data_IF_171779783085
#
_entry.id   IF_171779783085
#
_cell.length_a   1.000
_cell.length_b   1.000
_cell.length_c   1.000
_cell.angle_alpha   90.00
_cell.angle_beta   90.00
_cell.angle_gamma   90.00
#
_symmetry.space_group_name_H-M   'P 1'
#
loop_
_entity.id
_entity.type
_entity.pdbx_description
1 polymer ?
#
# COMPACT_ATOMS: atom_id res chain seq x y z
N UNK A 1 17.72 -38.92 -3.15
CA UNK A 1 15.72 -39.11 -3.66
C UNK A 1 15.01 -39.71 -2.40
N UNK A 2 14.59 -38.82 -2.01
CA UNK A 2 13.38 -38.66 -1.11
C UNK A 2 12.10 -38.43 -1.79
N UNK A 3 10.57 -39.11 -2.14
CA UNK A 3 9.60 -38.90 -2.87
C UNK A 3 8.82 -38.21 -2.05
N UNK A 4 8.58 -36.62 -1.44
CA UNK A 4 7.65 -36.27 -1.40
C UNK A 4 5.92 -36.64 -1.78
N UNK A 5 5.59 -37.22 -1.14
CA UNK A 5 4.43 -37.99 -1.91
C UNK A 5 3.18 -36.82 -1.12
N UNK A 6 3.33 -36.41 -2.16
CA UNK A 6 1.85 -35.44 -1.99
C UNK A 6 0.17 -36.21 -1.67
N UNK A 7 0.23 -36.76 -0.69
CA UNK A 7 -0.97 -37.33 0.02
C UNK A 7 -2.31 -35.95 -0.77
N UNK A 8 -3.43 -36.50 -1.36
CA UNK A 8 -4.49 -35.50 -1.10
C UNK A 8 -5.43 -35.54 0.24
N UNK A 9 -6.27 -34.41 0.83
CA UNK A 9 -6.75 -34.31 1.89
C UNK A 9 -7.55 -35.56 1.96
N UNK A 10 -8.40 -36.20 1.37
CA UNK A 10 -9.37 -37.49 1.36
C UNK A 10 -7.94 -38.56 1.42
N UNK A 11 -7.32 -38.59 1.40
CA UNK A 11 -6.01 -40.06 1.66
C UNK A 11 -5.73 -39.41 3.72
N UNK A 12 -5.42 -38.32 3.62
CA UNK A 12 -5.10 -37.95 5.10
C UNK A 12 -6.10 -38.00 5.88
N UNK A 13 -6.96 -37.49 5.64
CA UNK A 13 -8.63 -37.86 6.11
C UNK A 13 -9.16 -39.41 6.93
N UNK A 14 -8.66 -40.00 5.64
CA UNK A 14 -9.12 -41.47 5.45
C UNK A 14 -7.87 -42.12 6.56
N UNK A 15 -6.62 -41.78 6.26
CA UNK A 15 -5.86 -42.39 7.37
C UNK A 15 -6.30 -42.05 8.55
N UNK A 16 -6.18 -40.62 9.03
CA UNK A 16 -6.96 -39.72 10.01
C UNK A 16 -7.90 -40.90 10.93
N UNK A 17 -9.18 -41.52 10.04
CA UNK A 17 -10.39 -41.93 10.27
C UNK A 17 -10.56 -43.44 10.73
N UNK A 18 -8.94 -44.30 10.03
CA UNK A 18 -8.54 -45.46 9.76
C UNK A 18 -7.87 -45.45 11.19
N UNK A 19 -6.27 -45.00 11.34
CA UNK A 19 -6.06 -44.50 12.97
C UNK A 19 -6.97 -44.21 13.94
N UNK A 20 -8.08 -43.93 13.88
CA UNK A 20 -9.31 -43.51 14.73
C UNK A 20 -9.92 -44.28 15.63
N UNK A 21 -10.46 -46.00 14.20
CA UNK A 21 -10.62 -46.57 15.01
C UNK A 21 -10.05 -48.04 15.20
N UNK A 22 -8.45 -47.61 15.10
CA UNK A 22 -7.51 -48.89 14.96
C UNK A 22 -6.75 -48.09 16.64
N UNK A 23 -6.81 -47.20 17.24
CA UNK A 23 -6.84 -46.62 18.25
C UNK A 23 -7.99 -47.09 19.57
N UNK A 24 -8.23 -48.22 19.65
CA UNK A 24 -9.40 -48.11 21.22
C UNK A 24 -8.66 -47.65 22.60
N UNK A 25 -9.51 -47.00 23.29
CA UNK A 25 -9.76 -46.37 24.63
C UNK A 25 -8.70 -45.28 25.37
N UNK A 26 -7.24 -45.85 24.60
CA UNK A 26 -6.11 -45.04 24.86
C UNK A 26 -6.11 -43.57 24.88
N UNK A 27 -6.82 -42.88 23.89
CA UNK A 27 -6.70 -41.53 23.75
C UNK A 27 -7.83 -40.84 24.60
N UNK A 28 -7.64 -39.97 25.72
CA UNK A 28 -8.95 -39.36 26.36
C UNK A 28 -9.28 -37.97 25.30
N UNK A 29 -11.05 -38.51 24.97
CA UNK A 29 -11.40 -37.37 23.79
C UNK A 29 -11.25 -35.54 25.08
N UNK A 30 -11.04 -34.67 24.27
CA UNK A 30 -10.84 -33.35 24.41
C UNK A 30 -11.85 -32.72 24.23
N UNK A 31 -12.31 -31.16 24.93
CA UNK A 31 -13.21 -30.14 24.31
C UNK A 31 -13.20 -29.41 23.27
N UNK A 32 -14.02 -29.61 22.71
CA UNK A 32 -13.93 -28.62 20.64
C UNK A 32 -12.56 -27.41 21.10
N UNK A 33 -13.10 -26.42 22.36
CA UNK A 33 -12.53 -25.33 22.57
C UNK A 33 -10.98 -25.33 23.23
N UNK A 34 -11.04 -26.56 23.88
CA UNK A 34 -9.54 -27.12 24.51
C UNK A 34 -8.33 -27.44 22.56
N UNK A 35 -9.02 -28.25 21.78
CA UNK A 35 -8.75 -28.42 20.61
C UNK A 35 -8.38 -26.97 19.85
N UNK A 36 -8.82 -26.33 19.56
CA UNK A 36 -9.27 -25.14 18.94
C UNK A 36 -7.93 -24.10 19.50
N UNK A 37 -7.91 -23.82 20.68
CA UNK A 37 -7.65 -23.41 21.04
C UNK A 37 -5.46 -23.35 21.01
N UNK A 38 -5.56 -24.99 21.33
CA UNK A 38 -3.75 -25.44 21.00
C UNK A 38 -3.76 -25.47 19.67
N UNK A 39 -4.95 -25.92 18.99
CA UNK A 39 -4.18 -25.59 17.01
C UNK A 39 -4.36 -24.26 16.89
N UNK A 40 -4.52 -23.34 17.28
CA UNK A 40 -4.60 -22.11 16.90
C UNK A 40 -3.19 -21.17 17.42
N UNK A 41 -2.66 -21.43 18.77
CA UNK A 41 -1.24 -21.35 19.28
C UNK A 41 -0.19 -21.66 18.14
N UNK A 42 -0.67 -23.25 17.64
CA UNK A 42 0.45 -23.94 17.38
C UNK A 42 0.73 -23.49 15.67
N UNK A 43 -0.35 -23.43 15.12
CA UNK A 43 -0.62 -22.59 13.56
C UNK A 43 -0.19 -20.86 13.60
N UNK A 44 -0.36 -20.48 14.57
CA UNK A 44 -0.17 -19.33 14.73
C UNK A 44 1.39 -18.68 14.95
N UNK A 45 1.95 -19.60 15.68
CA UNK A 45 3.30 -19.77 15.82
C UNK A 45 4.26 -19.98 15.19
N UNK A 46 3.89 -21.39 14.31
CA UNK A 46 4.56 -21.82 13.24
C UNK A 46 4.39 -21.64 11.81
N UNK A 47 3.06 -20.93 11.65
CA UNK A 47 2.09 -21.08 10.10
C UNK A 47 1.30 -20.01 10.09
N UNK A 48 1.93 -18.94 10.31
CA UNK A 48 1.05 -17.36 10.37
C UNK A 48 0.93 -16.95 8.97
N UNK A 49 2.02 -17.28 7.96
CA UNK A 49 1.89 -16.41 7.20
C UNK A 49 0.59 -17.50 6.12
N UNK A 50 0.80 -19.14 6.34
CA UNK A 50 -0.54 -19.51 5.55
C UNK A 50 -1.63 -19.62 6.30
N UNK A 51 -1.90 -19.10 7.87
CA UNK A 51 -2.97 -18.51 8.02
C UNK A 51 -3.66 -17.12 7.26
N UNK A 52 -2.53 -16.32 7.31
CA UNK A 52 -2.76 -15.03 6.42
C UNK A 52 -3.50 -15.56 5.30
N UNK A 53 -2.44 -16.59 4.30
CA UNK A 53 -2.83 -16.53 3.15
C UNK A 53 -4.04 -17.16 2.50
N UNK A 54 -5.18 -17.64 3.50
CA UNK A 54 -6.41 -18.00 3.35
C UNK A 54 -7.30 -17.09 2.94
N UNK A 55 -7.01 -15.58 3.77
CA UNK A 55 -7.81 -14.57 3.49
C UNK A 55 -7.88 -14.04 2.51
N UNK A 56 -7.36 -13.71 1.30
CA UNK A 56 -6.64 -13.77 -0.23
C UNK A 56 -6.82 -14.75 -1.07
N UNK A 57 -6.18 -16.06 -0.65
CA UNK A 57 -6.11 -17.12 -1.98
C UNK A 57 -6.80 -18.30 -1.81
N UNK A 58 -8.33 -18.41 -2.60
CA UNK A 58 -8.96 -19.93 -2.33
C UNK A 58 -8.23 -21.13 -1.99
N UNK A 59 -7.10 -21.49 -2.97
CA UNK A 59 -5.98 -22.41 -2.84
C UNK A 59 -5.45 -22.49 -1.63
N UNK A 60 -4.99 -21.89 -0.74
CA UNK A 60 -4.68 -22.02 0.41
C UNK A 60 -5.90 -22.50 1.45
N UNK A 61 -6.85 -22.67 1.13
CA UNK A 61 -8.12 -23.59 2.35
C UNK A 61 -7.45 -24.82 2.29
N UNK A 62 -7.58 -25.59 1.25
CA UNK A 62 -7.17 -26.89 1.37
C UNK A 62 -5.83 -26.90 1.74
N UNK A 63 -4.89 -26.14 1.89
CA UNK A 63 -3.31 -26.49 2.42
C UNK A 63 -3.58 -26.20 4.15
N UNK A 64 -4.07 -25.31 4.53
CA UNK A 64 -4.76 -24.84 5.93
C UNK A 64 -5.50 -25.89 6.32
N UNK A 65 -6.63 -26.69 5.90
CA UNK A 65 -7.19 -27.70 6.20
C UNK A 65 -6.24 -29.37 6.34
N UNK A 66 -5.19 -29.20 5.56
CA UNK A 66 -3.86 -30.26 5.33
C UNK A 66 -3.07 -29.97 6.73
N UNK A 67 -3.29 -29.39 7.37
CA UNK A 67 -2.19 -28.40 8.53
C UNK A 67 -3.03 -28.72 9.69
N UNK A 68 -4.31 -28.54 9.71
CA UNK A 68 -4.67 -28.67 10.75
C UNK A 68 -4.90 -30.35 11.02
N UNK A 69 -5.44 -30.98 9.85
CA UNK A 69 -4.98 -33.01 10.43
C UNK A 69 -4.29 -32.96 10.63
N UNK A 70 -2.68 -32.45 10.24
CA UNK A 70 -1.48 -32.70 10.35
C UNK A 70 -1.56 -32.63 12.27
N UNK A 71 -1.88 -31.18 12.74
CA UNK A 71 -1.73 -31.04 14.36
C UNK A 71 -2.57 -32.28 14.62
N UNK A 72 -3.66 -32.01 14.57
CA UNK A 72 -4.61 -33.18 15.29
C UNK A 72 -4.12 -34.67 15.39
N UNK A 73 -3.36 -35.15 14.18
CA UNK A 73 -2.92 -36.35 14.30
C UNK A 73 -1.57 -36.35 15.45
N UNK A 74 -0.67 -35.30 14.81
CA UNK A 74 0.67 -35.56 15.64
C UNK A 74 0.08 -35.26 17.11
N UNK A 75 -0.43 -34.33 17.44
CA UNK A 75 -0.71 -33.74 18.44
C UNK A 75 -1.98 -34.88 19.64
N UNK A 76 -2.22 -35.99 18.61
CA UNK A 76 -3.56 -36.75 18.99
C UNK A 76 -4.46 -36.44 19.57
N UNK A 77 -4.96 -35.33 19.24
CA UNK A 77 -6.12 -34.62 19.46
C UNK A 77 -7.64 -35.22 18.90
N UNK A 78 -8.50 -35.84 19.77
CA UNK A 78 -9.70 -36.28 19.85
C UNK A 78 -10.96 -35.83 20.75
N UNK A 79 -12.08 -35.14 19.95
CA UNK A 79 -12.99 -34.18 20.47
C UNK A 79 -14.02 -35.15 20.45
N UNK A 80 -14.50 -34.62 21.81
CA UNK A 80 -15.83 -35.98 22.82
C UNK A 80 -17.12 -36.04 21.88
N UNK A 81 -17.12 -34.38 21.23
CA UNK A 81 -19.02 -34.08 20.33
C UNK A 81 -18.61 -34.43 18.82
N UNK A 82 -17.85 -34.82 18.07
CA UNK A 82 -17.72 -34.50 16.67
C UNK A 82 -17.60 -36.33 15.77
N UNK A 83 -18.58 -36.34 15.71
CA UNK A 83 -18.04 -38.30 15.01
C UNK A 83 -17.19 -38.52 13.81
N UNK A 84 -16.90 -37.43 13.14
CA UNK A 84 -15.98 -37.13 11.61
C UNK A 84 -15.10 -36.18 11.81
N UNK A 85 -14.27 -36.68 11.45
CA UNK A 85 -12.55 -36.06 11.31
C UNK A 85 -13.02 -34.44 10.20
N UNK A 86 -13.36 -35.03 9.07
CA UNK A 86 -13.75 -33.95 8.31
C UNK A 86 -14.45 -32.71 8.71
N UNK A 87 -15.85 -32.90 9.85
CA UNK A 87 -16.64 -32.21 10.07
C UNK A 87 -15.66 -31.16 11.31
N UNK A 88 -14.89 -32.27 12.18
CA UNK A 88 -13.95 -31.10 12.86
C UNK A 88 -13.21 -30.67 12.08
N UNK A 89 -12.25 -31.12 11.35
CA UNK A 89 -11.63 -29.96 10.36
C UNK A 89 -12.52 -28.61 9.52
N UNK A 90 -13.61 -28.59 9.08
CA UNK A 90 -14.06 -27.89 8.67
C UNK A 90 -14.45 -26.49 9.79
N UNK A 91 -15.04 -27.15 10.89
CA UNK A 91 -15.28 -26.45 12.17
C UNK A 91 -14.34 -25.76 12.41
N UNK A 92 -13.15 -26.25 12.84
CA UNK A 92 -11.87 -25.29 13.42
C UNK A 92 -11.51 -24.63 11.93
N UNK A 93 -11.41 -25.13 10.93
CA UNK A 93 -10.72 -24.09 9.88
C UNK A 93 -11.40 -22.89 9.67
N UNK A 94 -13.63 -23.06 9.74
CA UNK A 94 -14.10 -21.68 9.98
C UNK A 94 -13.98 -20.94 10.95
N UNK A 95 -13.81 -21.79 12.71
CA UNK A 95 -13.66 -20.86 13.67
C UNK A 95 -12.06 -19.89 14.11
N UNK A 96 -10.87 -20.65 12.74
CA UNK A 96 -9.48 -20.17 13.10
C UNK A 96 -9.39 -19.29 11.31
N UNK A 97 -10.02 -19.01 10.61
CA UNK A 97 -9.50 -18.59 9.26
C UNK A 97 -10.39 -17.75 8.75
N UNK A 98 -12.47 -18.48 9.09
CA UNK A 98 -13.23 -17.90 8.38
C UNK A 98 -13.68 -16.27 8.66
N UNK A 99 -13.58 -16.04 7.61
CA UNK A 99 -14.27 -14.37 8.63
C UNK A 99 -15.88 -13.81 7.65
N UNK A 100 -16.75 -14.51 7.93
CA UNK A 100 -18.30 -15.11 7.75
C UNK A 100 -18.31 -14.01 6.12
N UNK A 101 -19.08 -13.55 6.22
CA UNK A 101 -19.90 -12.88 5.66
C UNK A 101 -18.86 -11.85 4.84
N UNK A 102 -17.91 -11.35 5.15
CA UNK A 102 -16.28 -10.63 4.35
C UNK A 102 -16.03 -11.85 3.60
N UNK A 103 -15.54 -13.47 4.23
CA UNK A 103 -14.80 -14.06 3.15
C UNK A 103 -14.80 -13.91 1.46
N UNK A 104 -16.09 -14.02 1.15
CA UNK A 104 -16.16 -13.93 -0.54
C UNK A 104 -15.15 -12.63 -1.12
N UNK A 105 -15.73 -11.66 -0.08
CA UNK A 105 -14.89 -10.13 -0.90
C UNK A 105 -13.35 -9.78 -0.39
N UNK A 106 -12.91 -10.56 0.55
CA UNK A 106 -11.21 -10.75 0.94
C UNK A 106 -10.75 -11.44 -0.23
N UNK A 107 -11.18 -12.33 -0.25
CA UNK A 107 -10.93 -13.71 -2.00
C UNK A 107 -10.91 -12.71 -3.44
N UNK A 108 -11.97 -12.25 -3.39
CA UNK A 108 -12.39 -11.36 -4.50
C UNK A 108 -11.35 -10.56 -4.61
N UNK A 109 -10.56 -10.93 -5.96
CA UNK A 109 -9.20 -10.19 -6.89
C UNK A 109 -9.95 -8.67 -6.85
N UNK A 110 -11.19 -8.62 -7.73
CA UNK A 110 -11.70 -7.19 -8.24
C UNK A 110 -11.93 -6.01 -6.71
N UNK A 111 -12.12 -6.93 -5.41
CA UNK A 111 -12.52 -5.88 -4.45
C UNK A 111 -11.28 -5.26 -3.89
N UNK A 112 -11.45 -3.77 -3.70
CA UNK A 112 -10.41 -2.41 -3.34
C UNK A 112 -10.39 -2.50 -1.67
N UNK A 113 -11.91 -2.38 -1.48
CA UNK A 113 -12.05 -1.74 -0.13
C UNK A 113 -13.61 -2.45 0.41
N UNK A 114 -13.06 -2.54 1.89
CA UNK A 114 -15.14 -2.91 2.33
C UNK A 114 -14.68 -2.35 3.97
N UNK A 115 -15.80 -1.68 3.79
CA UNK A 115 -16.11 -0.97 4.87
C UNK A 115 -16.86 -1.12 5.93
N UNK A 116 -16.65 -1.85 6.94
CA UNK A 116 -17.37 -2.38 8.18
C UNK A 116 -18.08 -0.66 8.97
N UNK A 117 -19.23 -0.32 9.03
CA UNK A 117 -20.25 0.85 9.42
C UNK A 117 -20.70 0.21 10.77
N UNK A 118 -20.51 -0.97 11.32
CA UNK A 118 -21.46 -1.69 12.51
C UNK A 118 -22.25 -2.86 11.66
N UNK A 119 -23.00 -3.92 12.39
CA UNK A 119 -23.17 -5.15 12.42
C UNK A 119 -23.96 -5.20 11.36
N UNK A 120 -25.14 -3.70 10.79
CA UNK A 120 -25.91 -4.26 9.53
C UNK A 120 -25.36 -3.06 8.75
N UNK A 121 -23.79 -2.77 8.63
CA UNK A 121 -23.53 -1.44 7.63
C UNK A 121 -22.26 -1.88 6.27
N UNK A 122 -22.39 -2.87 6.00
CA UNK A 122 -21.03 -3.00 5.28
C UNK A 122 -20.82 -3.03 3.51
N UNK A 123 -19.90 -1.92 3.09
CA UNK A 123 -20.08 -1.70 1.90
C UNK A 123 -18.66 -2.00 1.23
N UNK A 124 -18.61 -2.56 0.47
CA UNK A 124 -17.45 -2.83 -0.78
C UNK A 124 -17.42 -2.35 -1.92
N UNK A 125 -16.14 -1.84 -2.26
CA UNK A 125 -15.63 -0.66 -3.14
C UNK A 125 -14.98 -1.59 -3.90
N UNK A 126 -15.02 -1.24 -5.21
CA UNK A 126 -14.67 -1.85 -5.96
C UNK A 126 -14.04 -0.88 -7.07
N UNK A 127 -13.54 -0.77 -7.96
CA UNK A 127 -12.69 0.48 -8.80
C UNK A 127 -13.86 1.34 -9.53
N UNK A 128 -14.99 0.29 -10.20
CA UNK A 128 -15.87 1.19 -10.91
C UNK A 128 -17.00 1.11 -10.07
N UNK A 129 -17.35 0.87 -8.99
CA UNK A 129 -18.67 0.39 -7.91
C UNK A 129 -18.70 0.81 -6.46
N UNK A 130 -19.33 0.86 -5.96
CA UNK A 130 -19.50 0.79 -4.60
C UNK A 130 -21.03 -0.04 -3.89
N UNK A 131 -21.07 -1.10 -3.39
CA UNK A 131 -22.32 -1.70 -3.40
C UNK A 131 -22.47 -1.82 -1.62
N UNK A 132 -23.87 -1.60 -1.21
CA UNK A 132 -23.72 -1.99 -0.15
C UNK A 132 -24.26 -3.57 0.18
N UNK A 133 -24.13 -4.43 0.88
CA UNK A 133 -23.86 -5.80 1.33
C UNK A 133 -25.47 -5.83 1.86
N UNK A 134 -26.16 -6.83 1.45
CA UNK A 134 -27.68 -6.92 2.22
C UNK A 134 -27.66 -8.07 3.38
N UNK A 135 -26.24 -8.93 3.60
CA UNK A 135 -26.10 -9.59 4.43
C UNK A 135 -25.85 -8.80 5.84
N UNK A 136 -25.73 -9.33 6.68
CA UNK A 136 -25.58 -8.58 7.99
C UNK A 136 -24.71 -9.34 9.11
N UNK A 137 -24.08 -8.74 10.24
CA UNK A 137 -23.06 -9.75 11.01
C UNK A 137 -24.03 -10.63 12.04
N UNK A 138 -25.64 -9.84 12.23
CA UNK A 138 -26.54 -10.60 12.86
C UNK A 138 -26.58 -9.95 14.32
N UNK A 139 -25.24 -9.70 14.76
CA UNK A 139 -25.34 -8.65 16.13
C UNK A 139 -23.76 -7.75 16.17
N UNK A 140 -23.91 -6.91 16.83
CA UNK A 140 -22.78 -5.90 16.99
C UNK A 140 -22.13 -7.10 17.48
N UNK A 141 -22.55 -7.97 18.34
CA UNK A 141 -20.59 -8.63 19.35
C UNK A 141 -20.96 -9.61 18.25
N UNK A 142 -21.28 -10.00 17.10
CA UNK A 142 -20.55 -10.87 15.93
C UNK A 142 -19.71 -10.06 15.29
N UNK A 143 -19.98 -8.72 15.04
CA UNK A 143 -19.50 -7.75 14.34
C UNK A 143 -18.53 -7.00 15.03
N UNK A 144 -18.14 -6.64 15.95
CA UNK A 144 -17.23 -6.83 16.96
C UNK A 144 -15.87 -8.11 17.03
N UNK A 145 -16.41 -9.34 17.18
CA UNK A 145 -15.49 -10.56 17.01
C UNK A 145 -14.79 -10.39 15.87
N UNK A 146 -15.56 -10.43 14.54
CA UNK A 146 -14.78 -10.68 13.74
C UNK A 146 -13.94 -9.90 13.13
N UNK A 147 -13.88 -8.38 13.31
CA UNK A 147 -12.50 -7.31 13.77
C UNK A 147 -12.08 -7.47 14.43
N UNK A 148 -12.18 -8.19 15.93
CA UNK A 148 -10.93 -8.55 16.73
C UNK A 148 -10.56 -10.09 16.24
N UNK A 149 -10.86 -10.25 15.30
CA UNK A 149 -10.37 -11.91 15.10
C UNK A 149 -9.58 -11.57 13.66
N UNK A 150 -9.81 -10.75 12.72
CA UNK A 150 -9.18 -10.20 11.87
C UNK A 150 -7.89 -9.03 12.51
N UNK A 151 -7.76 -8.32 13.53
CA UNK A 151 -6.81 -7.47 13.24
C UNK A 151 -5.88 -8.48 14.51
N UNK A 152 -6.02 -9.73 15.13
CA UNK A 152 -4.83 -10.60 15.66
C UNK A 152 -3.95 -11.29 14.43
N UNK A 153 -4.51 -11.36 13.12
CA UNK A 153 -3.96 -11.74 12.23
C UNK A 153 -2.92 -11.15 11.77
N UNK A 154 -2.74 -9.65 12.05
CA UNK A 154 -1.85 -8.64 12.11
C UNK A 154 -1.17 -8.77 13.15
N UNK A 155 -1.30 -9.42 14.39
CA UNK A 155 -0.49 -9.07 15.63
C UNK A 155 -1.18 -8.52 16.80
N UNK A 156 -2.22 -7.61 16.27
CA UNK A 156 -3.03 -6.64 16.83
C UNK A 156 -4.34 -7.06 17.97
N UNK A 157 -4.14 -6.62 18.99
CA UNK A 157 -4.83 -6.60 20.03
C UNK A 157 -5.77 -5.63 20.13
N UNK A 158 -7.54 -6.11 19.87
CA UNK A 158 -8.36 -5.05 19.98
C UNK A 158 -9.09 -4.95 21.36
N UNK A 159 -9.15 -4.50 22.50
CA UNK A 159 -9.53 -4.63 24.02
C UNK A 159 -9.94 -3.55 24.01
N UNK A 160 -10.86 -3.41 25.45
CA UNK A 160 -11.33 -2.11 26.34
C UNK A 160 -10.30 -1.16 26.67
N UNK A 161 -8.85 -1.59 26.12
CA UNK A 161 -7.70 -1.11 26.93
C UNK A 161 -7.10 -0.34 25.69
N UNK A 162 -7.34 -0.96 24.66
CA UNK A 162 -6.55 -0.53 23.02
C UNK A 162 -7.74 -0.90 21.98
N UNK A 163 -8.85 0.29 22.13
CA UNK A 163 -10.07 -0.25 21.49
C UNK A 163 -10.02 0.33 20.10
N UNK A 164 -8.44 1.06 19.51
CA UNK A 164 -8.52 1.43 17.92
C UNK A 164 -7.25 0.50 17.63
N UNK A 165 -7.31 0.11 16.48
CA UNK A 165 -5.50 -0.16 15.78
C UNK A 165 -5.79 -0.58 14.15
N UNK A 166 -4.30 -0.43 13.99
CA UNK A 166 -4.03 -0.41 12.37
C UNK A 166 -3.74 -2.06 12.44
N UNK A 167 -4.03 -3.16 11.40
CA UNK A 167 -3.18 -4.22 11.35
C UNK A 167 -3.07 -4.32 10.09
N UNK A 168 -2.16 -5.44 9.73
CA UNK A 168 -1.42 -5.86 8.39
C UNK A 168 -2.29 -7.16 7.82
N UNK A 169 -3.73 -7.69 7.94
CA UNK A 169 -3.76 -8.84 8.28
C UNK A 169 -3.30 -9.94 7.49
N UNK A 170 -2.94 -9.03 6.19
CA UNK A 170 -2.49 -10.29 4.82
C UNK A 170 -1.83 -9.65 4.16
N UNK A 171 -0.65 -10.06 3.22
CA UNK A 171 0.58 -9.59 2.20
C UNK A 171 -0.39 -8.39 1.14
N UNK A 172 -0.37 -7.17 1.88
CA UNK A 172 -1.50 -6.22 0.92
C UNK A 172 -2.72 -6.31 1.47
N UNK A 173 -3.19 -7.04 2.75
CA UNK A 173 -4.45 -6.09 3.01
C UNK A 173 -4.14 -5.58 4.89
N UNK A 174 -4.66 -3.75 4.44
CA UNK A 174 -4.70 -3.50 5.60
C UNK A 174 -5.85 -3.77 6.69
N UNK A 175 -6.38 -3.29 7.59
CA UNK A 175 -7.38 -3.70 8.56
C UNK A 175 -7.29 -1.84 9.22
N UNK A 176 -7.66 -1.34 9.29
CA UNK A 176 -8.03 0.13 10.30
C UNK A 176 -8.88 -0.23 10.92
N UNK A 177 -9.36 0.09 11.94
CA UNK A 177 -10.76 -0.49 13.05
C UNK A 177 -10.56 -0.16 14.74
N UNK A 178 -11.85 0.17 14.63
CA UNK A 178 -12.30 0.21 16.46
C UNK A 178 -13.55 -0.49 16.77
N UNK A 179 -13.47 -0.60 18.25
CA UNK A 179 -14.06 -1.45 18.76
C UNK A 179 -14.49 -0.33 20.15
N UNK A 180 -15.61 -0.84 20.93
CA UNK A 180 -16.20 -0.45 22.25
C UNK A 180 -15.04 -0.14 23.06
N UNK A 181 -14.70 1.07 23.80
CA UNK A 181 -15.53 2.46 23.88
C UNK A 181 -15.61 3.14 22.81
N UNK A 182 -14.76 3.53 22.11
CA UNK A 182 -14.71 4.19 20.74
C UNK A 182 -15.83 4.17 19.60
N UNK A 183 -16.26 3.12 19.85
CA UNK A 183 -17.50 3.16 19.01
C UNK A 183 -19.02 2.45 19.97
N UNK A 184 -20.27 2.77 18.91
CA UNK A 184 -21.43 2.85 19.71
C UNK A 184 -21.89 1.28 19.93
N UNK A 185 -22.22 0.98 21.17
CA UNK A 185 -22.52 -0.62 21.27
C UNK A 185 -23.47 -0.90 20.36
N UNK A 186 -24.17 -0.32 19.55
CA UNK A 186 -25.30 -0.75 18.99
C UNK A 186 -24.59 -0.91 17.00
N UNK A 187 -23.44 -0.34 17.73
CA UNK A 187 -22.73 -0.66 16.17
C UNK A 187 -21.68 -2.05 16.24
N UNK A 188 -21.57 -2.60 17.43
CA UNK A 188 -20.47 -3.10 18.05
C UNK A 188 -18.93 -3.04 17.31
N UNK A 189 -18.77 -2.75 16.18
CA UNK A 189 -17.25 -2.41 15.45
C UNK A 189 -17.02 -1.24 14.26
N UNK A 190 -16.29 -1.08 13.89
CA UNK A 190 -15.73 -0.52 12.33
C UNK A 190 -14.45 -0.75 12.04
N UNK A 191 -14.52 -0.74 10.80
CA UNK A 191 -13.44 -1.18 9.92
C UNK A 191 -13.37 -0.50 8.81
N UNK A 192 -12.20 -0.50 8.01
CA UNK A 192 -11.89 -0.22 6.56
C UNK A 192 -10.77 -1.39 6.34
N UNK A 193 -11.19 -1.87 5.61
CA UNK A 193 -10.20 -3.30 5.10
C UNK A 193 -9.99 -2.85 3.23
N UNK A 194 -8.34 -2.80 3.47
CA UNK A 194 -7.99 -1.68 2.34
C UNK A 194 -6.98 -3.14 1.69
N UNK A 195 -7.76 -3.49 0.49
CA UNK A 195 -6.61 -4.40 -0.22
C UNK A 195 -6.14 -3.57 -1.42
N UNK A 196 -4.49 -3.41 -1.53
CA UNK A 196 -3.30 -3.26 -2.09
C UNK A 196 -3.59 -4.22 -3.11
N UNK A 197 -3.79 -4.07 -4.17
CA UNK A 197 -3.14 -4.27 -5.53
C UNK A 197 -1.67 -4.07 -5.87
N UNK A 198 -0.97 -4.28 -6.00
CA UNK A 198 0.19 -3.99 -6.75
C UNK A 198 0.14 -3.77 -7.96
N UNK A 199 -0.43 -2.28 -7.87
CA UNK A 199 -0.47 -1.59 -9.10
C UNK A 199 0.34 -1.21 -10.05
N UNK A 200 0.91 -2.05 -10.82
CA UNK A 200 1.93 -1.96 -11.89
C UNK A 200 1.26 -1.07 -12.96
N UNK A 201 1.29 -0.13 -12.76
CA UNK A 201 1.02 1.09 -13.62
C UNK A 201 2.77 0.89 -14.97
N UNK A 202 1.61 0.34 -16.17
CA UNK A 202 2.73 1.14 -16.98
C UNK A 202 2.62 2.44 -17.87
N UNK A 203 3.87 2.57 -18.88
CA UNK A 203 3.61 3.71 -19.62
C UNK A 203 1.89 3.44 -20.21
N UNK A 204 2.42 2.36 -21.10
CA UNK A 204 1.09 2.14 -21.97
C UNK A 204 -0.08 2.16 -21.09
N UNK A 205 -0.53 2.07 -19.84
CA UNK A 205 -1.37 2.44 -19.08
C UNK A 205 -1.74 4.02 -19.02
N UNK A 206 -0.94 4.54 -18.40
CA UNK A 206 -1.00 5.86 -18.09
C UNK A 206 -1.34 6.94 -19.21
N UNK A 207 -0.78 6.33 -20.55
CA UNK A 207 -0.87 7.17 -21.93
C UNK A 207 -2.51 6.66 -22.04
N UNK A 208 -3.07 4.99 -22.17
CA UNK A 208 -4.12 5.28 -22.70
C UNK A 208 -5.19 5.27 -21.88
N UNK A 209 -5.01 5.78 -20.17
CA UNK A 209 -5.99 6.44 -19.71
C UNK A 209 -6.40 7.73 -19.54
N UNK A 210 -4.82 8.60 -20.62
CA UNK A 210 -4.96 10.22 -20.76
C UNK A 210 -4.89 10.31 -19.59
N UNK A 211 -4.12 9.89 -18.61
CA UNK A 211 -3.36 10.37 -17.51
C UNK A 211 -2.52 11.30 -17.55
N UNK A 212 -1.28 11.46 -18.45
CA UNK A 212 -0.34 11.94 -18.76
C UNK A 212 -0.23 11.49 -20.51
N UNK A 213 0.70 12.53 -21.05
CA UNK A 213 1.41 12.07 -22.17
C UNK A 213 2.72 11.61 -22.02
N UNK A 214 3.12 11.20 -23.68
CA UNK A 214 4.40 10.55 -23.63
C UNK A 214 5.52 11.62 -23.51
N UNK A 215 5.60 13.02 -22.95
CA UNK A 215 6.50 13.71 -22.99
C UNK A 215 6.57 13.84 -21.55
N UNK A 216 5.39 13.80 -20.39
CA UNK A 216 5.53 14.34 -19.48
C UNK A 216 6.00 12.97 -18.89
N UNK A 217 6.12 11.92 -18.92
CA UNK A 217 6.09 10.64 -18.57
C UNK A 217 8.14 10.89 -18.88
N UNK A 218 8.49 10.56 -20.50
CA UNK A 218 9.61 10.83 -20.66
C UNK A 218 10.36 11.99 -19.66
N UNK A 219 9.59 13.15 -19.33
CA UNK A 219 10.58 14.26 -18.75
C UNK A 219 10.66 14.01 -17.20
N UNK A 220 9.94 13.46 -16.48
CA UNK A 220 9.65 12.50 -15.36
C UNK A 220 10.86 11.83 -14.84
N UNK A 221 11.00 10.59 -15.61
CA UNK A 221 11.98 9.39 -15.84
C UNK A 221 13.34 10.02 -15.96
N UNK A 222 13.26 11.21 -17.23
CA UNK A 222 14.64 11.45 -17.23
C UNK A 222 14.98 12.20 -16.01
N UNK A 223 14.34 13.13 -15.30
CA UNK A 223 14.55 14.00 -14.34
C UNK A 223 15.04 13.06 -13.14
N UNK A 224 14.04 11.92 -12.92
CA UNK A 224 14.84 10.97 -11.75
C UNK A 224 16.31 10.01 -11.93
N UNK A 225 15.97 9.29 -13.31
CA UNK A 225 17.18 8.55 -13.69
C UNK A 225 18.50 9.45 -13.68
N UNK A 226 18.65 10.83 -13.57
CA UNK A 226 20.01 12.10 -13.70
C UNK A 226 20.12 12.54 -12.85
N UNK A 227 19.26 12.25 -11.28
CA UNK A 227 20.05 13.09 -10.17
C UNK A 227 18.80 14.28 -10.05
N UNK A 228 17.77 14.10 -10.96
CA UNK A 228 17.01 15.32 -10.68
C UNK A 228 15.72 14.91 -9.42
N UNK A 229 15.54 15.18 -8.55
CA UNK A 229 14.14 14.75 -7.32
C UNK A 229 13.37 15.12 -7.27
N UNK A 230 12.19 14.55 -7.72
CA UNK A 230 10.73 14.40 -8.02
C UNK A 230 9.40 14.33 -6.62
N UNK A 231 8.95 15.56 -6.67
CA UNK A 231 8.18 15.02 -5.49
C UNK A 231 6.22 15.38 -6.08
N UNK A 232 5.71 14.46 -5.85
CA UNK A 232 4.05 14.02 -6.26
C UNK A 232 3.00 14.24 -5.38
N UNK A 233 2.42 15.86 -5.88
CA UNK A 233 1.02 16.08 -5.04
C UNK A 233 0.06 15.89 -5.67
N UNK A 234 -0.79 15.60 -4.21
CA UNK A 234 -2.59 15.49 -4.74
C UNK A 234 -3.25 14.97 -3.64
N UNK A 235 -5.10 14.40 -3.99
CA UNK A 235 -5.73 13.97 -2.75
C UNK A 235 -5.21 12.76 -2.66
N UNK A 236 -5.70 12.01 -1.56
CA UNK A 236 -5.79 11.08 -1.30
C UNK A 236 -6.44 10.15 -2.46
N UNK A 237 -6.28 9.13 -3.24
CA UNK A 237 -6.97 7.77 -4.57
C UNK A 237 -6.69 8.88 -5.50
N UNK A 238 -5.79 9.68 -5.66
CA UNK A 238 -5.32 10.15 -7.24
C UNK A 238 -3.94 9.31 -7.73
N UNK A 239 -3.84 8.47 -7.06
CA UNK A 239 -3.15 7.43 -7.32
C UNK A 239 -1.63 8.04 -7.53
N UNK A 240 -1.01 8.54 -6.53
CA UNK A 240 0.29 9.31 -6.36
C UNK A 240 1.44 7.69 -6.48
N UNK A 241 0.93 7.07 -5.58
CA UNK A 241 2.04 5.80 -5.32
C UNK A 241 2.22 5.14 -6.22
N UNK A 242 1.20 5.02 -7.32
CA UNK A 242 1.22 4.47 -8.37
C UNK A 242 2.19 4.75 -9.82
N UNK A 243 1.67 6.08 -9.86
CA UNK A 243 2.93 6.82 -10.59
C UNK A 243 4.24 6.91 -10.23
N UNK A 244 4.58 7.23 -8.70
CA UNK A 244 5.90 6.56 -8.39
C UNK A 244 6.58 5.58 -8.67
N UNK A 245 5.90 4.35 -8.25
CA UNK A 245 6.17 3.36 -8.92
C UNK A 245 6.68 2.81 -10.36
N UNK A 246 5.66 3.48 -11.28
CA UNK A 246 6.18 3.98 -12.30
C UNK A 246 6.94 4.13 -12.63
N UNK A 247 7.20 5.19 -12.51
CA UNK A 247 9.01 6.50 -12.70
C UNK A 247 10.13 5.54 -11.78
N UNK A 248 9.86 4.75 -11.17
CA UNK A 248 10.88 4.14 -10.01
C UNK A 248 11.08 2.92 -10.80
N UNK A 249 9.98 2.69 -12.02
CA UNK A 249 10.35 0.72 -12.64
C UNK A 249 11.39 1.73 -13.87
N UNK A 250 11.42 2.71 -14.04
CA UNK A 250 12.48 2.87 -14.90
C UNK A 250 13.64 3.22 -14.85
N UNK A 251 14.16 3.27 -13.46
CA UNK A 251 15.00 3.41 -13.06
C UNK A 251 16.34 2.21 -13.87
N UNK A 252 17.54 2.77 -13.99
CA UNK A 252 18.81 1.61 -14.17
C UNK A 252 18.61 0.34 -12.97
N UNK A 253 18.79 -0.71 -13.20
CA UNK A 253 19.07 -1.95 -12.44
C UNK A 253 19.95 -1.86 -11.21
N UNK A 254 21.15 -1.41 -11.97
CA UNK A 254 22.29 -1.16 -11.33
C UNK A 254 22.56 0.23 -9.80
N UNK A 255 21.71 1.29 -10.43
CA UNK A 255 21.24 2.07 -9.39
C UNK A 255 20.61 1.54 -8.02
N UNK A 256 20.95 2.06 -6.84
CA UNK A 256 20.59 1.34 -5.70
C UNK A 256 19.41 2.54 -5.05
N UNK A 257 18.05 1.81 -5.34
CA UNK A 257 16.78 2.50 -4.73
C UNK A 257 16.23 2.05 -2.75
N UNK A 258 16.51 2.50 -2.55
CA UNK A 258 15.73 2.44 -1.02
C UNK A 258 14.56 3.47 -0.73
N UNK A 259 13.61 2.01 -0.77
CA UNK A 259 11.93 2.24 -0.69
C UNK A 259 11.62 2.62 1.32
N UNK A 260 11.79 3.51 1.91
CA UNK A 260 10.60 3.46 2.83
C UNK A 260 8.99 3.77 3.35
N UNK A 261 8.29 2.90 3.33
CA UNK A 261 6.95 2.97 3.19
C UNK A 261 6.33 2.33 4.86
N UNK A 262 4.84 2.89 5.30
CA UNK A 262 4.43 2.23 6.60
C UNK A 262 3.57 0.86 6.02
N UNK A 263 3.07 0.62 4.83
CA UNK A 263 2.69 -0.30 4.11
C UNK A 263 3.58 -0.49 2.72
N UNK A 264 3.68 -1.84 2.10
CA UNK A 264 4.03 -2.23 1.02
C UNK A 264 3.52 -1.76 -0.39
N UNK A 265 3.49 -0.93 -0.63
CA UNK A 265 2.92 -0.57 -1.94
C UNK A 265 3.63 -0.80 -3.48
N UNK A 266 4.71 -0.07 -3.19
CA UNK A 266 5.97 0.01 -4.63
C UNK A 266 6.66 -1.95 -4.05
N UNK A 267 6.51 -2.40 -5.40
CA UNK A 267 7.01 -3.32 -6.06
C UNK A 267 7.82 -3.74 -6.86
N UNK A 268 8.97 -2.46 -6.38
CA UNK A 268 10.08 -2.36 -7.33
C UNK A 268 10.86 -3.64 -7.47
N UNK A 269 11.46 -4.71 -6.90
CA UNK A 269 12.04 -6.08 -6.82
C UNK A 269 11.98 -6.75 -8.43
N UNK A 270 12.80 -7.00 -8.80
CA UNK A 270 12.75 -8.06 -9.91
C UNK A 270 13.47 -9.04 -9.89
N UNK A 271 12.85 -10.01 -10.42
CA UNK A 271 13.62 -11.40 -9.64
C UNK A 271 13.77 -12.33 -11.06
N UNK A 272 14.40 -12.69 -11.38
CA UNK A 272 14.53 -14.00 -12.45
C UNK A 272 13.97 -15.45 -12.11
N UNK A 273 13.96 -16.32 -12.90
CA UNK A 273 12.98 -17.70 -12.81
C UNK A 273 13.71 -18.78 -12.12
N UNK A 274 14.93 -18.49 -11.08
CA UNK A 274 15.62 -18.85 -9.93
C UNK A 274 15.49 -17.85 -8.58
N UNK A 275 14.93 -16.76 -8.98
CA UNK A 275 14.67 -16.24 -6.99
C UNK A 275 15.65 -15.26 -6.79
N UNK A 276 16.58 -15.30 -8.07
CA UNK A 276 17.80 -13.97 -7.65
C UNK A 276 17.20 -12.54 -7.99
N UNK A 277 17.54 -11.98 -7.22
CA UNK A 277 17.64 -10.32 -7.57
C UNK A 277 17.96 -9.55 -8.63
N UNK A 278 17.37 -8.91 -9.67
CA UNK A 278 18.19 -8.68 -11.24
C UNK A 278 17.96 -7.19 -11.08
N UNK A 279 17.62 -6.74 -9.85
CA UNK A 279 17.81 -5.13 -9.84
C UNK A 279 18.18 -4.46 -8.17
N UNK A 280 18.90 -3.64 -7.54
CA UNK A 280 19.58 -3.14 -6.39
C UNK A 280 18.49 -2.69 -5.58
N UNK A 281 17.51 -3.15 -4.82
CA UNK A 281 16.25 -2.61 -4.40
C UNK A 281 16.31 -2.77 -2.98
N UNK A 282 16.31 -1.91 -1.63
CA UNK A 282 15.99 -2.37 -0.75
C UNK A 282 14.36 -1.81 -0.31
N UNK A 283 13.66 -2.50 0.62
CA UNK A 283 12.29 -2.10 1.27
C UNK A 283 12.91 -2.25 2.10
N UNK A 284 12.15 -0.90 2.74
CA UNK A 284 11.65 -0.75 4.57
C UNK A 284 10.53 -0.55 4.86
N UNK A 285 9.99 -1.20 5.88
CA UNK A 285 8.53 -0.76 6.33
C UNK A 285 9.14 -0.34 7.62
N UNK A 286 7.90 0.99 8.39
CA UNK A 286 7.79 1.16 9.56
C UNK A 286 7.34 0.28 10.24
N UNK A 287 7.16 0.24 11.25
CA UNK A 287 6.57 -0.63 12.35
C UNK A 287 5.94 0.35 13.51
N UNK A 288 4.70 -0.30 14.10
CA UNK A 288 4.44 0.13 14.60
C UNK A 288 4.48 -0.80 16.12
N UNK A 289 3.82 -0.49 17.26
CA UNK A 289 3.85 -1.08 18.75
C UNK A 289 4.34 -3.26 18.32
N UNK A 290 4.77 -3.25 19.23
CA UNK A 290 5.48 -2.82 20.08
C UNK A 290 7.09 -2.75 19.61
N UNK A 291 7.87 -1.87 20.12
CA UNK A 291 8.67 -1.27 19.67
C UNK A 291 8.82 -0.41 18.06
N UNK A 292 8.19 0.80 18.30
CA UNK A 292 8.27 0.78 17.01
C UNK A 292 9.32 1.36 16.34
N UNK A 293 9.63 1.67 15.25
CA UNK A 293 10.58 1.63 14.00
C UNK A 293 10.16 3.27 13.14
N UNK A 294 10.36 4.24 13.30
CA UNK A 294 9.34 5.31 12.62
C UNK A 294 10.11 5.93 11.69
N UNK A 295 9.72 6.40 10.61
CA UNK A 295 9.97 6.62 9.25
C UNK A 295 11.21 7.53 9.25
N UNK A 296 11.90 8.44 10.28
CA UNK A 296 12.83 8.95 10.76
C UNK A 296 14.32 8.21 10.95
N UNK A 297 13.45 6.74 11.50
CA UNK A 297 14.69 6.01 11.83
C UNK A 297 15.15 5.20 10.65
N UNK A 298 14.35 4.87 10.10
CA UNK A 298 14.83 4.00 9.20
C UNK A 298 15.18 5.05 7.32
N UNK A 299 15.08 6.56 7.49
CA UNK A 299 15.71 7.95 6.86
C UNK A 299 17.34 7.77 7.37
N UNK A 300 17.50 7.48 8.34
CA UNK A 300 19.13 7.45 9.26
C UNK A 300 19.60 6.34 8.90
N UNK A 301 18.86 5.29 8.56
CA UNK A 301 19.33 3.90 8.41
C UNK A 301 19.81 4.22 6.69
N UNK A 302 18.68 4.61 5.75
CA UNK A 302 18.73 4.41 4.65
C UNK A 302 20.13 5.44 4.09
N UNK A 303 20.43 6.12 4.29
CA UNK A 303 21.79 7.38 4.60
C UNK A 303 22.93 6.46 4.81
N UNK A 304 23.24 5.43 5.08
CA UNK A 304 24.35 4.43 5.29
C UNK A 304 24.04 3.31 4.56
N UNK A 305 23.19 2.73 3.98
CA UNK A 305 23.04 2.51 3.00
C UNK A 305 23.77 2.54 1.48
N UNK A 306 24.27 3.51 1.63
CA UNK A 306 24.30 4.33 0.51
C UNK A 306 23.57 4.27 -1.44
N UNK A 307 22.34 4.44 -0.94
CA UNK A 307 21.29 4.56 -1.84
C UNK A 307 21.44 6.05 -3.00
N UNK A 308 21.57 5.77 -4.90
CA UNK A 308 21.50 6.30 -5.50
C UNK A 308 19.64 7.42 -5.20
N UNK A 309 19.20 6.45 -4.95
CA UNK A 309 17.78 7.12 -4.58
C UNK A 309 17.03 6.72 -3.87
N UNK A 310 16.75 7.89 -2.97
CA UNK A 310 15.76 7.81 -1.94
C UNK A 310 14.18 7.83 -2.12
N UNK A 311 13.28 7.04 -1.67
CA UNK A 311 12.06 7.09 -1.92
C UNK A 311 11.45 6.85 -0.39
N UNK A 312 11.45 7.51 0.31
CA UNK A 312 10.46 8.22 1.54
C UNK A 312 8.76 8.21 1.05
N UNK A 313 8.40 6.87 1.06
CA UNK A 313 6.98 6.86 0.00
C UNK A 313 6.03 8.21 0.03
N UNK A 314 5.70 8.73 1.68
CA UNK A 314 4.90 9.74 2.07
C UNK A 314 4.92 10.35 2.88
N UNK A 315 5.62 11.68 2.36
CA UNK A 315 5.77 12.73 3.45
C UNK A 315 4.89 13.62 4.04
N UNK A 316 4.64 13.09 5.31
CA UNK A 316 3.23 13.81 6.39
C UNK A 316 3.56 14.52 7.41
N UNK A 317 4.82 14.35 8.48
CA UNK A 317 5.02 14.98 9.12
C UNK A 317 6.67 15.84 9.25
N UNK A 318 7.21 15.25 10.66
CA UNK A 318 8.76 15.88 10.62
C UNK A 318 9.72 15.26 9.91
N UNK A 319 9.31 14.26 9.62
CA UNK A 319 10.38 13.27 8.46
C UNK A 319 10.89 14.23 7.34
N UNK A 320 9.65 15.15 6.83
CA UNK A 320 10.10 16.27 5.91
C UNK A 320 11.50 16.74 6.10
N UNK A 321 11.89 17.42 7.23
CA UNK A 321 13.11 18.03 7.39
C UNK A 321 14.35 17.23 7.03
N UNK A 322 14.33 15.74 7.32
CA UNK A 322 15.23 14.69 7.03
C UNK A 322 15.44 14.32 5.51
N UNK A 323 14.62 14.71 4.96
CA UNK A 323 14.28 14.44 3.51
C UNK A 323 14.72 15.93 2.60
N UNK A 324 14.36 16.70 2.86
CA UNK A 324 15.04 17.74 2.08
C UNK A 324 16.23 18.04 2.44
N UNK A 325 17.24 17.44 3.53
CA UNK A 325 18.58 17.58 4.07
C UNK A 325 19.35 16.32 2.94
N UNK A 326 18.49 15.25 3.25
CA UNK A 326 18.77 14.09 2.11
C UNK A 326 19.22 14.60 0.67
N UNK A 327 18.10 15.42 0.14
CA UNK A 327 17.73 15.78 -1.43
C UNK A 327 19.39 16.77 -1.80
N UNK A 328 19.41 17.44 -0.76
CA UNK A 328 20.21 18.64 -1.00
C UNK A 328 22.22 18.20 -0.72
N UNK A 329 22.16 17.15 -0.21
CA UNK A 329 23.35 16.37 0.34
C UNK A 329 23.71 15.32 -1.25
N UNK A 330 23.05 15.05 -2.04
CA UNK A 330 23.50 14.05 -3.24
C UNK A 330 22.18 13.18 -3.83
N UNK A 331 21.42 12.82 -2.68
CA UNK A 331 20.59 11.68 -2.58
C UNK A 331 19.40 12.17 -4.00
N UNK A 332 19.38 11.71 -4.79
CA UNK A 332 17.73 11.55 -5.56
C UNK A 332 16.41 11.16 -4.73
N UNK A 333 15.99 12.56 -4.59
CA UNK A 333 14.37 12.05 -3.82
C UNK A 333 13.29 11.74 -4.41
N UNK A 334 12.45 10.69 -4.66
CA UNK A 334 11.50 10.36 -4.90
C UNK A 334 10.25 10.37 -3.63
N UNK A 335 8.79 11.02 -3.65
CA UNK A 335 8.36 10.84 -2.14
C UNK A 335 7.22 11.88 -3.21
N UNK A 336 6.20 11.13 -2.14
CA UNK A 336 4.61 11.54 -2.38
C UNK A 336 4.23 12.50 -1.27
N UNK A 337 3.25 13.20 -1.40
CA UNK A 337 2.39 14.47 0.23
C UNK A 337 1.21 14.54 -0.70
N UNK A 338 0.23 15.23 0.02
CA UNK A 338 -1.18 15.89 0.22
C UNK A 338 -0.98 17.17 -0.07
N UNK A 339 -1.58 17.31 -1.02
CA UNK A 339 -1.58 19.14 -1.49
C UNK A 339 -2.82 19.77 -2.51
N UNK A 340 -2.88 20.44 -2.52
CA UNK A 340 -3.82 20.98 -3.21
C UNK A 340 -3.39 21.64 -4.96
N UNK A 341 -2.22 21.80 -5.00
CA UNK A 341 -1.96 22.49 -5.91
C UNK A 341 -0.18 21.96 -5.99
N UNK A 342 0.89 22.14 -7.34
CA UNK A 342 2.04 22.06 -7.41
C UNK A 342 2.81 22.88 -6.05
N UNK A 343 2.16 23.99 -6.24
CA UNK A 343 2.91 25.42 -4.92
C UNK A 343 2.61 25.05 -4.01
N UNK A 344 1.22 24.78 -3.31
CA UNK A 344 1.10 24.45 -2.09
C UNK A 344 1.85 23.26 -2.06
N UNK A 345 2.45 22.59 -2.48
CA UNK A 345 2.76 21.30 -1.72
C UNK A 345 4.55 21.81 -1.44
N UNK A 346 4.84 22.93 -1.65
CA UNK A 346 6.23 23.77 -1.23
C UNK A 346 5.84 23.94 0.31
N UNK A 347 4.73 24.69 0.45
CA UNK A 347 4.23 25.36 1.55
C UNK A 347 3.61 23.98 2.87
N UNK A 348 2.88 22.65 2.32
CA UNK A 348 2.87 21.96 3.20
C UNK A 348 4.42 21.41 3.27
N UNK A 349 5.59 20.79 2.78
CA UNK A 349 6.69 20.45 3.06
C UNK A 349 6.87 21.50 3.77
N UNK A 350 7.18 22.85 4.05
CA UNK A 350 7.72 24.43 4.70
C UNK A 350 6.85 23.72 6.66
N UNK A 351 5.82 23.47 6.64
CA UNK A 351 4.72 23.33 7.66
C UNK A 351 5.63 21.92 8.47
N UNK A 352 5.44 21.07 7.67
CA UNK A 352 6.16 19.79 8.07
C UNK A 352 7.71 20.20 8.68
N UNK A 353 8.24 20.57 7.97
CA UNK A 353 9.96 21.18 8.15
C UNK A 353 9.97 21.94 9.81
N UNK A 354 8.59 22.53 9.74
CA UNK A 354 8.42 23.54 10.95
C UNK A 354 7.85 22.62 12.23
N UNK A 355 7.44 21.86 12.15
CA UNK A 355 6.92 20.78 13.20
C UNK A 355 7.76 20.12 13.92
N UNK A 356 8.46 19.79 12.62
CA UNK A 356 10.42 19.14 13.43
C UNK A 356 11.08 19.60 14.43
N UNK A 357 10.36 21.11 15.05
CA UNK A 357 11.59 22.17 15.57
C UNK A 357 12.74 22.54 15.27
N UNK A 358 12.90 22.94 13.95
CA UNK A 358 14.13 23.39 13.52
C UNK A 358 14.43 25.24 13.83
N UNK A 359 15.73 24.98 13.99
CA UNK A 359 15.93 27.04 14.27
C UNK A 359 16.28 27.75 13.08
N UNK A 360 16.11 26.94 11.74
CA UNK A 360 16.18 27.83 10.38
C UNK A 360 14.61 28.53 10.39
N UNK A 361 14.89 29.47 9.84
CA UNK A 361 14.19 30.86 9.37
C UNK A 361 13.15 30.18 8.37
N UNK A 362 11.75 30.65 8.37
CA UNK A 362 10.68 29.85 7.18
C UNK A 362 11.39 30.47 6.05
N UNK A 363 12.06 31.49 5.58
CA UNK A 363 12.49 31.68 4.26
C UNK A 363 14.21 30.49 4.06
N UNK A 364 14.86 30.58 4.62
CA UNK A 364 16.16 29.46 4.69
C UNK A 364 15.59 27.98 4.34
N UNK A 365 14.44 27.68 5.59
CA UNK A 365 13.82 25.99 4.58
C UNK A 365 12.87 26.19 3.84
N UNK A 366 12.39 27.25 3.29
CA UNK A 366 11.75 27.30 1.59
C UNK A 366 12.47 27.36 0.64
N UNK A 367 13.96 27.84 0.55
CA UNK A 367 14.88 27.71 0.09
C UNK A 367 15.68 25.97 -0.21
N UNK A 368 16.01 25.49 0.57
CA UNK A 368 16.48 24.31 1.16
C UNK A 368 15.08 23.24 0.41
N UNK A 369 14.43 23.17 0.67
CA UNK A 369 12.91 22.47 0.07
C UNK A 369 12.91 22.82 -1.66
N UNK A 370 12.69 23.91 -1.78
CA UNK A 370 12.95 24.12 -3.46
C UNK A 370 14.58 23.45 -3.78
N UNK A 371 15.52 23.93 -3.07
CA UNK A 371 16.84 23.20 -3.66
C UNK A 371 16.69 21.28 -3.67
N UNK A 372 16.03 20.86 -2.87
CA UNK A 372 15.99 19.39 -2.34
C UNK A 372 14.59 18.40 -3.71
N UNK A 373 13.51 19.88 -4.05
CA UNK A 373 12.67 19.00 -4.88
C UNK A 373 12.66 19.92 -6.01
N UNK A 374 13.29 20.25 -7.26
CA UNK A 374 12.94 21.37 -8.29
C UNK A 374 11.95 20.74 -9.19
N UNK A 375 11.61 19.44 -9.07
CA UNK A 375 10.45 19.20 -9.59
C UNK A 375 9.56 18.86 -9.08
N UNK A 376 7.91 19.02 -8.79
CA UNK A 376 6.62 18.88 -8.27
C UNK A 376 5.56 18.66 -9.62
N UNK A 377 5.32 17.32 -9.05
CA UNK A 377 3.96 16.84 -10.01
C UNK A 377 2.91 17.00 -9.37
N UNK A 378 1.17 17.79 -9.83
CA UNK A 378 0.46 17.63 -8.87
C UNK A 378 -0.69 17.19 -10.15
N UNK A 379 -1.29 15.90 -9.21
CA UNK A 379 -2.54 14.88 -10.15
C UNK A 379 -3.22 14.88 -8.79
N UNK A 380 -4.70 14.99 -9.67
CA UNK A 380 -5.51 14.91 -9.40
C UNK A 380 -6.37 13.79 -10.28
N UNK A 381 -8.10 13.37 -9.30
CA UNK A 381 -8.90 12.54 -9.71
C UNK A 381 -9.92 13.17 -9.86
N UNK A 382 -10.82 13.47 -10.90
CA UNK A 382 -11.60 14.18 -12.17
C UNK A 382 -12.82 14.04 -10.81
N UNK A 383 -13.68 14.54 -11.17
CA UNK A 383 -15.10 14.33 -11.12
C UNK A 383 -15.89 13.58 -11.44
N UNK A 384 -15.35 12.64 -12.82
CA UNK A 384 -15.57 11.94 -13.85
C UNK A 384 -14.92 10.25 -13.49
N UNK A 385 -14.24 10.28 -12.19
CA UNK A 385 -13.01 9.24 -11.93
C UNK A 385 -11.91 9.12 -12.62
N UNK A 386 -11.66 10.39 -14.19
CA UNK A 386 -9.88 9.87 -14.39
C UNK A 386 -9.21 10.50 -13.73
N UNK A 387 -7.97 9.92 -13.76
CA UNK A 387 -6.61 10.90 -13.27
C UNK A 387 -6.01 11.51 -13.93
N UNK A 388 -5.60 12.77 -13.81
CA UNK A 388 -4.49 13.65 -14.97
C UNK A 388 -3.46 14.15 -14.23
N UNK A 389 -2.53 13.99 -14.50
CA UNK A 389 -1.27 15.21 -13.79
C UNK A 389 -2.01 16.97 -14.59
N UNK A 390 -2.36 17.52 -13.11
CA UNK A 390 -2.82 18.69 -13.48
C UNK A 390 -1.50 19.60 -14.04
N UNK A 391 -0.63 19.76 -13.80
CA UNK A 391 0.71 20.45 -13.74
C UNK A 391 2.08 19.53 -13.27
N UNK A 392 3.24 19.70 -14.13
CA UNK A 392 4.50 19.76 -13.54
C UNK A 392 5.27 21.13 -13.53
N UNK A 393 5.71 21.08 -12.28
CA UNK A 393 6.16 22.31 -11.87
C UNK A 393 7.61 22.57 -11.91
N UNK A 394 8.61 23.19 -12.04
CA UNK A 394 10.13 23.32 -11.78
C UNK A 394 9.67 24.69 -10.93
N UNK A 395 10.64 24.51 -9.70
CA UNK A 395 10.69 25.36 -9.00
C UNK A 395 12.02 26.09 -8.90
N UNK A 396 12.61 27.23 -9.28
CA UNK A 396 13.68 27.97 -9.67
C UNK A 396 14.35 28.79 -8.48
N UNK A 397 13.17 29.16 -7.28
CA UNK A 397 14.09 29.87 -6.15
C UNK A 397 12.90 30.08 -5.57
N UNK A 398 13.08 31.13 -4.24
CA UNK A 398 12.02 31.94 -3.67
C UNK A 398 12.00 33.25 -3.55
N UNK A 399 10.88 33.76 -3.93
CA UNK A 399 10.91 35.43 -3.80
C UNK A 399 9.67 35.94 -3.27
N UNK A 400 9.92 37.16 -2.42
CA UNK A 400 8.59 37.29 -1.45
C UNK A 400 8.50 36.80 -0.43
N UNK A 401 8.76 35.56 -0.15
CA UNK A 401 8.65 34.84 0.76
C UNK A 401 7.80 33.59 -0.29
N UNK A 402 7.73 33.22 -1.51
CA UNK A 402 6.94 32.72 -2.52
C UNK A 402 7.80 31.46 -3.10
N UNK A 403 6.85 30.71 -3.38
CA UNK A 403 8.10 29.66 -4.58
C UNK A 403 7.89 30.27 -6.08
N UNK A 404 8.92 30.85 -6.24
CA UNK A 404 9.22 30.67 -7.79
C UNK A 404 9.17 29.82 -8.42
N UNK A 405 9.24 29.97 -9.33
CA UNK A 405 9.45 28.60 -10.71
C UNK A 405 8.12 28.63 -12.26
N UNK A 406 8.17 27.63 -12.80
CA UNK A 406 7.65 27.82 -13.93
C UNK A 406 7.38 26.46 -14.15
N UNK A 407 5.50 26.37 -14.34
CA UNK A 407 5.04 25.43 -15.02
C UNK A 407 5.13 25.14 -16.80
N UNK A 408 6.17 23.60 -16.39
CA UNK A 408 6.12 23.08 -18.02
C UNK A 408 5.46 22.76 -18.50
N UNK A 409 4.19 21.60 -18.02
CA UNK A 409 3.31 21.08 -18.40
C UNK A 409 1.63 21.32 -17.68
N UNK A 410 0.82 21.34 -18.20
CA UNK A 410 -0.14 21.73 -18.02
C UNK A 410 -1.18 21.09 -18.72
N UNK A 411 -2.54 20.72 -17.27
CA UNK A 411 -3.55 19.94 -18.31
C UNK A 411 -4.98 21.18 -17.71
N UNK A 412 -5.21 21.40 -18.95
CA UNK A 412 -6.50 22.16 -18.75
C UNK A 412 -7.85 21.90 -19.24
N UNK A 413 -8.66 21.88 -18.27
CA UNK A 413 -10.11 21.45 -18.51
C UNK A 413 -10.66 22.45 -19.31
N UNK A 414 -11.38 21.73 -20.56
CA UNK A 414 -12.23 22.37 -21.40
C UNK A 414 -13.16 22.60 -21.15
N UNK A 415 -14.17 21.51 -20.67
CA UNK A 415 -15.70 21.32 -20.48
C UNK A 415 -15.99 20.08 -19.83
N UNK A 416 -17.37 19.50 -19.33
CA UNK A 416 -17.64 18.65 -18.77
C UNK A 416 -19.22 18.08 -20.06
N UNK A 417 -19.05 16.60 -20.06
CA UNK A 417 -20.45 16.52 -20.60
C UNK A 417 -21.14 15.35 -19.49
N UNK A 418 -22.04 16.07 -19.69
CA UNK A 418 -23.11 15.51 -18.64
C UNK A 418 -24.09 14.28 -18.81
N UNK A 419 -24.80 14.07 -18.24
CA UNK A 419 -26.28 13.15 -18.40
C UNK A 419 -27.12 13.93 -18.55
N UNK A 420 -28.49 13.38 -18.44
CA UNK A 420 -30.00 13.93 -18.25
C UNK A 420 -30.12 13.80 -17.02
N UNK A 421 -29.53 13.46 -16.43
CA UNK A 421 -29.76 14.28 -14.72
C UNK A 421 -28.72 15.46 -13.95
N UNK A 422 -28.21 15.63 -14.99
CA UNK A 422 -27.02 16.54 -15.08
C UNK A 422 -25.79 16.12 -13.88
N UNK A 423 -25.13 14.65 -13.60
CA UNK A 423 -24.52 14.34 -13.67
C UNK A 423 -22.97 14.32 -14.48
N UNK A 424 -21.62 14.70 -14.00
CA UNK A 424 -20.90 14.61 -14.68
C UNK A 424 -20.41 13.58 -15.46
N UNK A 425 -20.25 12.58 -16.54
CA UNK A 425 -19.53 11.59 -17.15
C UNK A 425 -18.46 11.58 -17.20
N UNK A 426 -17.59 12.56 -18.06
CA UNK A 426 -16.59 12.63 -18.69
C UNK A 426 -15.89 14.06 -18.55
N UNK A 427 -14.69 14.37 -18.07
CA UNK A 427 -13.98 15.88 -18.38
C UNK A 427 -13.40 16.02 -19.18
N UNK A 428 -13.67 16.98 -20.22
CA UNK A 428 -12.72 16.80 -21.61
C UNK A 428 -11.85 18.24 -21.08
N UNK A 429 -10.42 17.72 -21.50
CA UNK A 429 -9.57 18.79 -21.75
C UNK A 429 -8.29 18.31 -22.42
N UNK A 430 -7.38 19.18 -22.58
CA UNK A 430 -5.99 18.94 -22.91
C UNK A 430 -4.75 19.08 -21.83
N UNK A 431 -3.91 18.30 -22.66
CA UNK A 431 -2.42 18.38 -21.47
C UNK A 431 -1.58 19.21 -22.75
N UNK A 432 -1.13 20.26 -22.28
CA UNK A 432 -0.04 20.81 -22.94
C UNK A 432 1.06 21.47 -22.59
N UNK A 433 1.99 21.41 -23.22
CA UNK A 433 3.27 22.33 -22.80
C UNK A 433 3.21 23.54 -22.76
N UNK A 434 3.55 24.21 -21.64
CA UNK A 434 3.48 25.60 -21.35
C UNK A 434 4.59 26.27 -21.10
N UNK A 435 5.48 25.33 -20.38
CA UNK A 435 7.11 26.27 -20.37
C UNK A 435 7.96 25.29 -20.74
N UNK A 436 9.40 26.51 -20.50
CA UNK A 436 10.78 25.81 -20.86
C UNK A 436 11.80 25.26 -19.54
N UNK A 437 12.46 24.47 -19.86
CA UNK A 437 13.26 23.88 -18.60
C UNK A 437 14.27 25.61 -18.02
N UNK A 438 14.69 25.76 -17.08
CA UNK A 438 15.59 26.93 -16.69
C UNK A 438 16.78 26.43 -17.38
N UNK A 439 17.97 27.38 -17.45
CA UNK A 439 19.29 27.15 -17.58
C UNK A 439 19.85 26.29 -16.34
N UNK A 440 19.64 26.15 -15.25
CA UNK A 440 19.89 25.76 -13.83
C UNK A 440 19.80 24.16 -14.55
N UNK A 441 18.24 23.85 -14.34
CA UNK A 441 17.77 22.34 -14.53
C UNK A 441 18.46 21.89 -16.14
N UNK A 442 18.31 22.19 -16.80
CA UNK A 442 19.23 22.12 -18.07
C UNK A 442 20.64 21.54 -17.67
N UNK A 443 21.37 22.43 -17.28
CA UNK A 443 22.85 22.11 -17.00
C UNK A 443 22.82 20.87 -15.70
N UNK A 444 21.92 21.18 -14.71
CA UNK A 444 21.95 20.41 -14.02
C UNK A 444 22.00 18.48 -14.56
N UNK A 445 20.83 18.77 -15.53
CA UNK A 445 20.64 17.28 -16.44
C UNK A 445 21.93 17.10 -17.20
N UNK A 446 22.58 17.95 -17.74
CA UNK A 446 23.67 18.14 -18.66
C UNK A 446 24.84 17.22 -17.80
N UNK A 447 25.10 18.01 -16.42
CA UNK A 447 26.43 16.88 -15.90
C UNK A 447 25.54 15.95 -14.96
N UNK A 448 24.20 15.70 -15.26
CA UNK A 448 23.78 14.15 -14.81
C UNK A 448 24.26 13.46 -15.92
N UNK A 449 24.31 13.67 -17.49
CA UNK A 449 24.81 12.72 -18.55
C UNK A 449 23.92 12.32 -19.32
N UNK A 450 22.79 13.77 -19.12
CA UNK A 450 21.69 13.65 -20.60
C UNK A 450 22.25 14.21 -21.73
N UNK A 451 22.28 14.02 -22.64
CA UNK A 451 22.30 14.00 -23.93
C UNK A 451 22.18 15.81 -24.26
N UNK A 452 22.43 16.60 -24.87
CA UNK A 452 21.99 17.85 -24.98
C UNK A 452 20.75 18.23 -26.05
N UNK A 453 20.82 17.17 -27.08
CA UNK A 453 19.61 17.09 -28.01
C UNK A 453 18.78 16.76 -27.12
N UNK A 454 18.37 15.96 -26.06
CA UNK A 454 17.16 15.17 -25.05
C UNK A 454 16.84 16.45 -24.74
N UNK A 455 17.84 17.27 -24.14
CA UNK A 455 17.60 18.95 -23.55
C UNK A 455 17.10 19.67 -23.82
N UNK A 456 17.20 20.06 -25.37
CA UNK A 456 17.07 20.60 -26.10
C UNK A 456 15.34 20.49 -26.37
N UNK A 457 15.28 19.31 -26.36
CA UNK A 457 13.50 18.58 -26.48
C UNK A 457 12.93 19.81 -25.16
N UNK A 458 13.12 19.97 -24.18
CA UNK A 458 12.29 20.64 -23.22
C UNK A 458 12.92 21.97 -22.53
N UNK A 459 14.13 22.83 -23.66
CA UNK A 459 14.42 23.63 -23.31
C UNK A 459 13.98 24.79 -24.07
N UNK A 460 13.23 23.90 -25.49
CA UNK A 460 13.10 24.89 -26.97
C UNK A 460 11.32 24.75 -26.61
N UNK A 461 10.68 25.55 -27.54
CA UNK A 461 9.39 25.33 -28.31
C UNK A 461 8.18 25.03 -27.10
N UNK A 462 8.50 25.25 -26.03
CA UNK A 462 7.47 25.35 -25.23
C UNK A 462 6.68 26.57 -24.65
N UNK A 463 6.01 27.33 -26.19
CA UNK A 463 5.09 28.08 -25.97
C UNK A 463 4.31 28.41 -27.37
N UNK A 464 2.78 27.67 -27.38
CA UNK A 464 1.80 27.94 -28.44
C UNK A 464 0.96 28.13 -27.46
#
# INVERSE_FOLDING_TARGET
MSRNEQFSVNDLIYRANKRRSDMGDAVKAQDYGEILDKLQRLIAKNHSAELAEVLYAPEAEGRLKDLIIRYLNSEQLVAKDVGNISELVDAIYFDMAGMGMLSPYLQDAETEEINVNGSGGVWVLYKDRKILLKETFGSPEACANIVRKMSRFGNVILDGSKPIGDSYIAKGVRMSGAIEPCVDPDAGAIASIRKQKPSYVTRKNLIGWDTATADELDFLTLCVNNGVSVAIAGATGSGKTADMGYILSTVPPEKRIVTIEDTRELSLAQYDENGIMQNDVIHLLTKEEPNPVTMLDLLKLSLRLHPKILVPAEMRGKEALTVQEAGRTGHTIVSTLHANSARMAYERILTMCLEAGTALSEERLLKNIVEAFPIMLFKMQLPDNSRKYMEIFEATGVQNGEVAGNTLFQYAVDHYERDAGGRIIKVIGTHRRVGNLSPVLAQRLLVGGVPGEEIRRFSEGGAV
#
